data_IF_547826251826
#
_entry.id   IF_547826251826
#
_cell.length_a   1.000
_cell.length_b   1.000
_cell.length_c   1.000
_cell.angle_alpha   90.00
_cell.angle_beta   90.00
_cell.angle_gamma   90.00
#
_symmetry.space_group_name_H-M   'P 1'
#
loop_
_entity.id
_entity.type
_entity.pdbx_description
1 polymer ?
#
# COMPACT_ATOMS: atom_id res chain seq x y z
N UNK A 1 -6.45 11.81 7.94
CA UNK A 1 -6.93 11.06 7.35
C UNK A 1 -5.59 10.01 7.15
N UNK A 2 -6.44 8.71 7.89
CA UNK A 2 -5.98 7.57 7.70
C UNK A 2 -5.90 6.99 6.43
N UNK A 3 -5.02 6.39 5.89
CA UNK A 3 -4.39 6.62 4.64
C UNK A 3 -4.04 5.20 4.32
N UNK A 4 -4.45 4.02 3.29
CA UNK A 4 -3.94 2.89 3.31
C UNK A 4 -2.88 3.21 2.09
N UNK A 5 -1.64 2.85 2.25
CA UNK A 5 -0.35 2.73 1.45
C UNK A 5 -0.40 1.40 0.85
N UNK A 6 -0.81 0.74 -0.16
CA UNK A 6 -0.52 -0.68 -0.83
C UNK A 6 0.11 -0.16 -2.76
N UNK A 7 0.77 -1.19 -3.02
CA UNK A 7 1.28 -1.79 -4.23
C UNK A 7 1.72 -3.07 -4.30
N UNK A 8 2.46 -3.28 -5.37
CA UNK A 8 3.13 -4.60 -6.06
C UNK A 8 3.99 -5.31 -4.74
N UNK A 9 4.33 -6.23 -4.57
CA UNK A 9 5.30 -6.89 -3.30
C UNK A 9 6.66 -7.07 -3.61
N UNK A 10 6.89 -6.45 -4.77
CA UNK A 10 8.77 -6.83 -4.86
C UNK A 10 8.68 -4.97 -5.55
N UNK A 11 7.95 -4.32 -5.52
CA UNK A 11 8.35 -2.33 -5.84
C UNK A 11 9.02 -1.65 -4.49
N UNK A 12 10.09 -2.05 -3.92
CA UNK A 12 10.40 -1.14 -2.93
C UNK A 12 10.79 0.10 -2.89
N UNK A 13 10.63 1.20 -2.42
CA UNK A 13 10.48 2.74 -2.57
C UNK A 13 11.14 3.20 -1.59
N UNK A 14 11.80 4.55 -1.96
CA UNK A 14 12.54 5.53 -1.00
C UNK A 14 11.66 6.32 -0.55
N UNK A 15 11.95 6.90 0.69
CA UNK A 15 11.00 7.94 1.34
C UNK A 15 10.67 8.87 0.44
N UNK A 16 11.54 9.32 0.17
CA UNK A 16 11.37 10.84 -1.07
C UNK A 16 10.27 10.35 -2.36
N UNK A 17 10.08 9.31 -2.67
CA UNK A 17 9.27 8.36 -3.33
C UNK A 17 7.88 8.12 -2.72
N UNK A 18 7.67 7.95 -1.50
CA UNK A 18 6.33 7.65 -0.46
C UNK A 18 5.89 9.10 -0.27
N UNK A 19 7.06 10.16 -0.12
CA UNK A 19 6.42 11.51 0.54
C UNK A 19 5.74 11.74 -1.03
N UNK A 20 6.62 12.07 -2.18
CA UNK A 20 6.16 12.51 -3.10
C UNK A 20 4.49 12.01 -3.70
N UNK A 21 4.17 10.65 -3.34
CA UNK A 21 2.87 10.32 -3.50
C UNK A 21 1.94 10.40 -2.77
N UNK A 22 2.37 10.79 -1.17
CA UNK A 22 1.38 11.48 -0.67
C UNK A 22 1.38 12.72 -1.23
N UNK A 23 1.90 13.78 -1.18
CA UNK A 23 1.84 14.85 -1.46
C UNK A 23 0.66 15.11 -2.74
N UNK A 24 1.00 14.14 -3.89
CA UNK A 24 0.28 14.10 -5.34
C UNK A 24 -1.23 13.95 -4.31
N UNK A 25 -0.84 12.80 -4.09
CA UNK A 25 -2.73 12.48 -3.90
C UNK A 25 -3.35 13.56 -3.53
N UNK A 26 -2.65 14.93 -2.69
CA UNK A 26 -3.51 15.79 -1.75
C UNK A 26 -4.08 15.29 -0.44
N UNK A 27 -3.94 14.03 -0.03
CA UNK A 27 -4.63 13.16 1.27
C UNK A 27 -3.20 13.95 2.54
N UNK A 28 -4.09 14.59 3.30
CA UNK A 28 -4.06 15.02 4.69
C UNK A 28 -3.67 13.45 5.61
N UNK A 29 -2.51 13.03 5.29
CA UNK A 29 -2.35 11.76 6.03
C UNK A 29 -1.57 11.96 7.38
N UNK A 30 -2.54 11.63 8.11
CA UNK A 30 -2.69 11.42 9.79
C UNK A 30 -2.17 9.90 10.12
N UNK A 31 -2.16 9.19 9.44
CA UNK A 31 -1.78 7.80 10.20
C UNK A 31 -1.68 6.98 8.81
N UNK A 32 -0.92 6.18 8.31
CA UNK A 32 -0.90 5.51 7.28
C UNK A 32 -1.27 3.49 8.00
N UNK A 33 -1.53 3.42 6.76
CA UNK A 33 -2.36 1.77 6.86
C UNK A 33 -1.91 0.83 5.90
N UNK A 34 -1.34 -0.06 6.42
CA UNK A 34 -0.44 -1.38 5.25
C UNK A 34 -1.17 -2.18 5.53
N UNK A 35 -0.23 -3.47 4.77
CA UNK A 35 -1.22 -4.85 4.69
C UNK A 35 -0.16 -5.92 5.12
N UNK A 36 1.01 -5.15 5.92
CA UNK A 36 2.61 -6.61 6.29
C UNK A 36 3.01 -7.64 5.09
N UNK A 37 2.43 -6.56 4.11
CA UNK A 37 3.98 -7.32 2.93
C UNK A 37 5.33 -6.77 2.97
N UNK A 38 5.68 -7.21 1.64
CA UNK A 38 7.04 -6.72 1.35
C UNK A 38 7.20 -5.61 0.34
N UNK A 39 7.88 -4.75 -0.09
CA UNK A 39 7.35 -4.09 -1.35
C UNK A 39 7.23 -2.96 -1.01
N UNK A 40 5.69 -2.21 -1.29
CA UNK A 40 5.12 -1.11 -0.75
C UNK A 40 4.59 -0.93 0.73
N UNK A 41 4.03 -1.92 0.87
CA UNK A 41 3.76 -2.54 2.17
C UNK A 41 4.97 -1.53 3.47
N UNK A 42 6.07 -2.34 3.35
CA UNK A 42 7.48 -2.54 3.81
C UNK A 42 7.56 -0.84 3.58
N UNK A 43 7.78 -0.68 2.52
CA UNK A 43 8.17 1.07 2.38
C UNK A 43 7.26 1.58 3.05
N UNK A 44 5.97 1.82 3.29
CA UNK A 44 5.37 2.43 3.91
C UNK A 44 5.06 2.28 5.63
N UNK A 45 5.01 1.85 5.66
CA UNK A 45 5.48 1.16 7.02
C UNK A 45 6.99 1.82 7.67
N UNK A 46 7.69 1.54 6.96
CA UNK A 46 9.29 2.35 7.37
C UNK A 46 9.36 3.85 7.11
N UNK A 47 8.67 4.14 5.86
CA UNK A 47 8.44 5.57 5.76
C UNK A 47 7.40 6.31 6.92
N UNK A 48 6.79 5.35 7.40
CA UNK A 48 6.08 6.36 8.92
C UNK A 48 6.71 6.29 9.80
N UNK A 49 7.60 5.29 10.17
CA UNK A 49 8.25 5.45 11.39
C UNK A 49 9.77 6.39 10.96
N UNK A 50 10.42 6.42 10.30
CA UNK A 50 11.19 7.66 9.35
C UNK A 50 10.38 9.06 9.89
N UNK A 51 8.93 9.45 9.48
CA UNK A 51 8.72 10.57 9.56
C UNK A 51 7.83 11.42 10.91
N UNK A 52 7.73 9.73 11.82
CA UNK A 52 7.39 9.67 13.08
C UNK A 52 5.54 10.31 12.79
N UNK A 53 4.96 9.51 11.73
CA UNK A 53 3.69 8.98 11.40
C UNK A 53 2.98 7.96 12.38
N UNK A 54 1.98 8.12 12.96
CA UNK A 54 1.70 6.49 13.06
C UNK A 54 1.28 5.64 12.09
N UNK A 55 1.49 4.83 12.23
CA UNK A 55 0.92 3.69 11.33
C UNK A 55 0.31 2.50 12.41
N UNK A 56 -0.56 1.08 11.52
CA UNK A 56 -1.13 0.39 11.49
C UNK A 56 -0.86 -0.41 10.61
N UNK A 57 -0.24 -1.77 10.98
CA UNK A 57 -0.42 -3.32 9.94
C UNK A 57 -1.34 -3.66 10.05
N UNK A 58 -1.88 -4.53 8.83
CA UNK A 58 -2.96 -5.37 8.90
C UNK A 58 -2.20 -6.77 8.33
N UNK A 59 -1.29 -7.44 8.72
CA UNK A 59 -0.76 -8.79 8.49
C UNK A 59 -1.97 -10.10 7.88
N UNK A 60 -1.74 -10.28 6.71
CA UNK A 60 -3.15 -11.41 6.13
C UNK A 60 -2.29 -12.96 6.85
N UNK A 61 -3.45 -13.44 7.36
CA UNK A 61 -3.62 -14.92 8.24
C UNK A 61 -3.34 -15.64 7.24
N UNK A 62 -2.47 -16.42 6.77
CA UNK A 62 -2.13 -17.20 5.01
C UNK A 62 -2.20 -19.00 6.23
N UNK A 63 -2.03 -19.06 7.39
CA UNK A 63 -2.01 -20.13 8.40
C UNK A 63 -3.46 -20.24 8.60
N UNK A 64 -4.71 -19.30 8.34
CA UNK A 64 -6.08 -19.90 8.95
C UNK A 64 -6.68 -19.35 7.75
N UNK A 65 -6.66 -18.47 6.92
CA UNK A 65 -7.47 -18.48 5.53
C UNK A 65 -6.48 -18.21 4.30
N UNK A 66 -5.72 -19.24 4.07
CA UNK A 66 -4.82 -19.89 2.99
C UNK A 66 -5.14 -18.26 2.05
N UNK A 67 -5.67 -19.08 0.78
CA UNK A 67 -5.67 -17.94 -0.31
C UNK A 67 -6.95 -16.86 -0.18
N UNK A 68 -7.63 -16.96 0.90
CA UNK A 68 -8.31 -15.98 1.38
C UNK A 68 -7.84 -15.06 2.12
N UNK A 69 -6.93 -15.14 2.78
CA UNK A 69 -6.21 -14.15 3.46
C UNK A 69 -5.93 -12.73 2.85
N UNK A 70 -5.53 -12.67 1.88
CA UNK A 70 -5.45 -11.28 1.42
C UNK A 70 -6.70 -10.98 1.54
N UNK A 71 -7.82 -11.21 0.72
CA UNK A 71 -8.71 -10.69 0.38
C UNK A 71 -9.67 -9.79 1.91
N UNK A 72 -9.38 -11.13 2.65
CA UNK A 72 -10.09 -10.43 4.31
C UNK A 72 -9.36 -9.55 4.83
N UNK A 73 -7.91 -9.54 4.90
CA UNK A 73 -7.12 -8.81 5.18
C UNK A 73 -7.53 -7.15 4.28
N UNK A 74 -7.36 -6.92 3.07
CA UNK A 74 -7.75 -5.83 2.54
C UNK A 74 -8.72 -5.51 2.75
N UNK A 75 -9.88 -6.23 2.96
CA UNK A 75 -11.31 -5.31 3.46
C UNK A 75 -11.57 -4.95 4.88
N UNK A 76 -10.34 -5.77 5.85
CA UNK A 76 -10.56 -4.84 7.45
C UNK A 76 -9.53 -3.75 6.82
N UNK A 77 -8.51 -3.39 6.11
CA UNK A 77 -8.12 -2.00 5.65
C UNK A 77 -8.98 -1.28 5.11
N UNK A 78 -9.62 -1.84 4.09
CA UNK A 78 -10.45 -1.13 3.34
C UNK A 78 -11.68 -0.21 4.47
N UNK A 79 -11.91 -1.09 5.64
CA UNK A 79 -13.11 -0.53 6.52
C UNK A 79 -12.37 0.36 7.86
N UNK A 80 -11.59 0.47 7.70
CA UNK A 80 -10.57 0.71 8.79
C UNK A 80 -9.96 2.22 8.47
N UNK A 81 -10.42 2.69 7.07
CA UNK A 81 -9.28 3.53 6.71
C UNK A 81 -10.25 4.48 6.06
N UNK A 82 -9.63 5.93 5.77
CA UNK A 82 -10.18 6.86 4.91
C UNK A 82 -9.90 7.02 3.63
N UNK A 83 -9.09 6.70 3.13
CA UNK A 83 -8.54 7.12 1.97
C UNK A 83 -7.72 5.44 1.30
N UNK A 84 -7.41 5.41 0.11
CA UNK A 84 -6.32 4.71 -0.78
C UNK A 84 -5.54 5.48 -1.39
N UNK A 85 -4.26 5.36 -1.52
CA UNK A 85 -3.15 5.83 -2.42
C UNK A 85 -2.61 4.30 -2.53
N UNK A 86 -2.35 4.23 -4.23
CA UNK A 86 -1.54 2.89 -4.91
C UNK A 86 -0.38 3.44 -5.20
N UNK A 87 0.48 2.89 -4.84
CA UNK A 87 1.79 3.43 -5.46
C UNK A 87 1.96 2.09 -6.21
N UNK A 88 2.58 1.64 -7.67
CA UNK A 88 2.81 0.85 -8.93
C UNK A 88 3.54 1.57 -9.93
N UNK A 89 4.52 0.49 -10.55
CA UNK A 89 4.95 0.96 -11.73
C UNK A 89 3.80 1.47 -12.83
N UNK A 90 4.92 2.08 -14.00
CA UNK A 90 3.95 2.36 -15.29
C UNK A 90 3.61 0.85 -15.93
N UNK A 91 2.13 1.07 -16.23
CA UNK A 91 1.70 -0.39 -16.87
C UNK A 91 1.45 -0.98 -15.99
N UNK A 92 1.53 -1.97 -14.84
CA UNK A 92 1.27 -2.56 -13.89
C UNK A 92 -0.41 -2.52 -13.32
N UNK A 93 -0.10 -4.16 -13.56
CA UNK A 93 -1.20 -4.35 -12.71
C UNK A 93 -1.64 -5.88 -12.08
N UNK A 94 -1.56 -5.63 -10.52
CA UNK A 94 -1.59 -7.08 -10.13
C UNK A 94 -2.56 -7.40 -9.46
N UNK A 95 -3.11 -9.11 -9.29
CA UNK A 95 -4.59 -9.08 -8.76
C UNK A 95 -4.56 -8.53 -7.11
N UNK A 96 -3.38 -8.45 -6.33
CA UNK A 96 -3.42 -7.61 -5.09
C UNK A 96 -4.15 -6.57 -5.08
N UNK A 97 -3.60 -5.78 -6.04
CA UNK A 97 -3.90 -4.24 -6.31
C UNK A 97 -5.15 -3.75 -6.46
N UNK A 98 -5.58 -5.09 -7.17
CA UNK A 98 -7.08 -4.62 -8.24
C UNK A 98 -8.08 -5.27 -7.31
N UNK A 99 -7.54 -6.22 -6.15
CA UNK A 99 -8.48 -6.32 -5.11
C UNK A 99 -8.65 -5.39 -4.03
N UNK A 100 -7.59 -4.50 -3.72
CA UNK A 100 -7.45 -3.59 -2.92
C UNK A 100 -8.07 -2.30 -3.21
N UNK A 101 -8.24 -1.96 -4.43
CA UNK A 101 -8.65 -0.64 -5.27
C UNK A 101 -10.33 -0.88 -5.38
N UNK A 102 -10.70 -2.41 -5.66
CA UNK A 102 -12.49 -2.79 -5.42
C UNK A 102 -12.56 -2.28 -4.23
N UNK A 103 -12.29 -2.81 -3.01
CA UNK A 103 -12.90 -2.99 -1.63
C UNK A 103 -12.71 -1.21 -1.51
N UNK A 104 -11.73 -0.49 -1.66
CA UNK A 104 -11.98 0.79 -1.09
C UNK A 104 -13.24 1.49 -2.16
N UNK A 105 -13.23 1.14 -3.14
CA UNK A 105 -14.51 1.57 -4.09
C UNK A 105 -15.78 1.23 -3.88
N UNK A 106 -16.07 0.18 -2.91
CA UNK A 106 -17.12 -0.54 -2.60
C UNK A 106 -17.90 0.11 -1.55
N UNK A 107 -16.53 1.14 -0.15
CA UNK A 107 -16.96 1.72 0.27
C UNK A 107 -16.75 3.07 0.52
N UNK A 108 -16.22 3.64 -0.74
CA UNK A 108 -16.55 4.69 -1.30
C UNK A 108 -15.69 5.95 -0.91
N UNK A 109 -14.34 5.22 -0.56
CA UNK A 109 -12.94 5.94 -0.25
C UNK A 109 -12.41 6.45 -1.53
N UNK A 110 -12.36 7.45 -1.46
CA UNK A 110 -11.20 8.02 -2.61
C UNK A 110 -9.85 7.23 -2.56
N UNK A 111 -9.61 7.22 -3.73
CA UNK A 111 -8.58 6.38 -4.73
C UNK A 111 -7.56 6.89 -5.34
N UNK A 112 -5.95 7.44 -5.09
CA UNK A 112 -5.57 7.68 -5.79
C UNK A 112 -4.18 6.99 -6.38
N UNK A 113 -4.28 6.55 -7.33
CA UNK A 113 -3.07 6.01 -8.18
C UNK A 113 -1.60 6.76 -8.20
N UNK A 114 -0.48 6.44 -7.70
CA UNK A 114 1.19 7.05 -8.35
C UNK A 114 1.63 6.06 -8.65
N UNK A 115 2.11 7.17 -10.35
CA UNK A 115 3.38 5.76 -10.72
C UNK A 115 5.01 5.73 -10.09
N UNK A 116 5.46 5.16 -9.54
CA UNK A 116 6.69 4.98 -9.47
C UNK A 116 7.77 4.64 -9.70
N UNK A 117 9.39 4.66 -10.25
CA UNK A 117 10.15 3.70 -10.82
C UNK A 117 11.19 3.16 -9.15
N UNK A 118 10.66 2.28 -9.39
CA UNK A 118 11.48 0.76 -7.96
C UNK A 118 12.73 0.89 -8.39
N UNK A 119 13.25 0.96 -6.86
CA UNK A 119 14.73 0.61 -6.93
C UNK A 119 14.94 -0.89 -7.67
N UNK A 120 15.69 -1.04 -8.42
CA UNK A 120 16.37 -2.53 -8.79
C UNK A 120 16.63 -3.12 -7.72
N UNK A 121 15.83 -4.60 -7.79
CA UNK A 121 16.67 -5.55 -6.20
C UNK A 121 17.96 -5.85 -6.78
N UNK A 122 19.01 -5.79 -6.24
CA UNK A 122 20.03 -6.57 -6.09
C UNK A 122 20.20 -7.27 -6.63
N UNK A 123 19.87 -8.03 -7.73
CA UNK A 123 20.32 -9.38 -7.59
C UNK A 123 19.94 -9.98 -8.76
N UNK A 124 19.11 -9.81 -9.76
CA UNK A 124 18.56 -9.56 -10.96
C UNK A 124 19.77 -9.89 -12.14
N UNK A 125 20.20 -11.83 -11.80
CA UNK A 125 21.37 -11.77 -12.75
C UNK A 125 20.73 -12.14 -14.60
N UNK A 126 20.41 -10.94 -15.01
CA UNK A 126 20.75 -10.84 -16.45
C UNK A 126 21.99 -11.92 -17.15
#
# INVERSE_FOLDING_TARGET
MKVIIAGPRDLVLLEEQVEKAIAASGFEVTQIVEGGATGVDSSAAWYAEQSGIPYKSFPADWTRHGKAAGPIRNREMADYADALLVIKREGEETSGTASMIREAKKRGLPVHVEEAEGLPLPGGRG
#
